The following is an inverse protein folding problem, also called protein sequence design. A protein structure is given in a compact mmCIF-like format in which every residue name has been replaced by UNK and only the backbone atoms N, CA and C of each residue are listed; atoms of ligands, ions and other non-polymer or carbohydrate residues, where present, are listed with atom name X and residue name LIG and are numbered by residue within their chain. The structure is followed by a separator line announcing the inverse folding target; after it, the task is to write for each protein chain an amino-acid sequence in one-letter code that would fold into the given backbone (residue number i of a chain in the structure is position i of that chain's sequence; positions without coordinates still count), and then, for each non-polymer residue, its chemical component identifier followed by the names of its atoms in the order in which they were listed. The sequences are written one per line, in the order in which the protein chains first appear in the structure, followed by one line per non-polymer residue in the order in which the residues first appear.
data_IF_310421940620
#
_entry.id   IF_310421940620
#
_cell.length_a   1.000
_cell.length_b   1.000
_cell.length_c   1.000
_cell.angle_alpha   90.00
_cell.angle_beta   90.00
_cell.angle_gamma   90.00
#
_symmetry.space_group_name_H-M   'P 1'
#
loop_
_entity.id
_entity.type
_entity.pdbx_description
1 polymer ?
#
# COMPACT_ATOMS: atom_id res chain seq x y z
N UNK A 1 18.29 -14.34 -1.93
CA UNK A 1 16.81 -14.65 -1.35
C UNK A 1 17.38 -13.45 0.29
N UNK A 2 17.87 -13.52 1.31
CA UNK A 2 18.07 -12.73 2.09
C UNK A 2 18.28 -11.30 1.61
N UNK A 3 19.32 -11.23 0.90
CA UNK A 3 19.18 -9.21 0.20
C UNK A 3 17.88 -8.81 -0.13
N UNK A 4 16.78 -9.56 -0.54
CA UNK A 4 15.41 -9.21 -0.95
C UNK A 4 14.49 -9.36 -0.01
N UNK A 5 15.12 -10.43 0.86
CA UNK A 5 13.72 -10.07 2.41
C UNK A 5 14.32 -8.87 3.11
N UNK A 6 15.50 -8.55 3.23
CA UNK A 6 15.96 -7.40 3.83
C UNK A 6 15.59 -5.95 3.23
N UNK A 7 15.48 -6.06 1.84
CA UNK A 7 15.39 -4.67 1.11
C UNK A 7 13.95 -4.69 1.27
N UNK A 8 12.89 -5.64 1.02
CA UNK A 8 11.42 -5.35 1.21
C UNK A 8 11.26 -4.83 2.72
N UNK A 9 11.95 -5.67 4.29
CA UNK A 9 11.69 -5.12 5.24
C UNK A 9 12.10 -3.82 5.20
N UNK A 10 13.32 -3.41 4.75
CA UNK A 10 13.38 -1.73 4.84
C UNK A 10 12.71 -0.73 4.61
N UNK A 11 11.93 -1.31 3.24
CA UNK A 11 10.90 -0.44 2.80
C UNK A 11 10.06 -0.60 3.61
N UNK A 12 9.50 -1.69 4.41
CA UNK A 12 8.22 -1.46 4.93
C UNK A 12 8.55 -0.79 5.78
N UNK A 13 9.61 -0.60 6.72
CA UNK A 13 9.70 0.20 7.58
C UNK A 13 9.35 1.57 7.00
N UNK A 14 10.23 1.94 5.98
CA UNK A 14 10.40 3.94 6.00
C UNK A 14 9.30 3.68 4.56
N UNK A 15 8.15 2.96 4.81
CA UNK A 15 6.56 2.97 3.94
C UNK A 15 5.81 4.11 5.33
N UNK A 16 5.56 5.66 5.12
CA UNK A 16 4.18 6.22 6.08
C UNK A 16 2.93 6.00 5.77
N UNK A 17 2.17 6.07 6.64
CA UNK A 17 0.65 5.08 6.55
C UNK A 17 0.99 3.95 7.08
N UNK A 18 1.73 3.60 7.52
CA UNK A 18 1.56 2.20 8.36
C UNK A 18 1.74 2.18 10.02
N UNK A 19 0.52 2.63 10.53
CA UNK A 19 1.09 2.73 12.29
C UNK A 19 0.33 1.54 13.06
N UNK A 20 0.34 0.79 14.13
CA UNK A 20 0.04 -0.21 14.69
C UNK A 20 0.80 -1.82 14.36
N UNK A 21 0.35 -2.17 15.33
CA UNK A 21 0.22 -4.00 15.35
C UNK A 21 1.20 -4.71 14.28
N UNK A 22 0.09 -4.71 13.09
CA UNK A 22 -0.20 -5.35 12.48
C UNK A 22 1.09 -4.96 11.50
N UNK A 23 1.98 -3.39 11.18
CA UNK A 23 3.08 -3.18 10.73
C UNK A 23 4.25 -4.42 11.37
N UNK A 24 4.44 -4.11 12.67
CA UNK A 24 4.98 -4.59 13.93
C UNK A 24 5.58 -6.33 13.74
N UNK A 25 4.12 -6.55 13.50
CA UNK A 25 4.17 -8.22 13.33
C UNK A 25 4.71 -8.63 12.07
N UNK A 26 4.33 -8.07 10.94
CA UNK A 26 4.60 -8.15 9.39
C UNK A 26 6.57 -8.03 9.71
N UNK A 27 6.65 -6.98 10.14
CA UNK A 27 8.49 -6.95 10.48
C UNK A 27 8.73 -8.13 11.11
N UNK A 28 8.12 -8.61 12.24
CA UNK A 28 8.80 -9.65 13.12
C UNK A 28 8.86 -11.27 11.64
N UNK A 29 7.67 -11.59 11.45
CA UNK A 29 8.07 -13.07 10.35
C UNK A 29 8.57 -12.67 9.89
N UNK A 30 9.00 -11.55 8.70
CA UNK A 30 10.21 -10.96 7.10
C UNK A 30 11.58 -10.96 8.45
N UNK A 31 11.58 -10.55 9.34
CA UNK A 31 12.91 -10.98 10.54
C UNK A 31 13.31 -12.47 10.50
N UNK A 32 12.17 -12.75 10.87
CA UNK A 32 12.20 -14.27 11.06
C UNK A 32 13.19 -15.06 10.37
N UNK A 33 12.32 -14.89 9.30
CA UNK A 33 12.56 -15.27 7.57
C UNK A 33 13.79 -15.44 7.27
N UNK A 34 14.58 -13.95 7.44
CA UNK A 34 15.78 -13.87 7.49
C UNK A 34 17.08 -14.35 7.85
N UNK A 35 16.58 -14.62 9.19
CA UNK A 35 17.43 -14.92 10.07
C UNK A 35 17.39 -16.79 10.12
N UNK A 36 16.05 -16.86 8.91
CA UNK A 36 16.44 -18.62 8.71
C UNK A 36 16.67 -18.86 7.75
N UNK A 37 16.96 -18.07 6.92
CA UNK A 37 17.78 -17.84 5.30
C UNK A 37 19.29 -17.90 5.57
N UNK A 38 19.76 -16.95 6.74
CA UNK A 38 20.93 -17.03 7.10
C UNK A 38 21.81 -18.03 7.37
N UNK A 39 20.89 -18.69 8.71
CA UNK A 39 21.02 -19.70 8.95
C UNK A 39 21.13 -21.10 8.27
N UNK A 40 20.23 -21.54 7.08
CA UNK A 40 19.98 -22.31 6.45
C UNK A 40 20.90 -22.65 5.12
N UNK A 41 21.71 -21.69 4.57
CA UNK A 41 22.82 -21.30 3.66
C UNK A 41 23.97 -21.86 4.30
N UNK A 42 23.95 -21.91 5.57
CA UNK A 42 25.42 -22.33 6.25
C UNK A 42 25.32 -23.42 7.01
N UNK A 43 24.37 -24.33 6.71
CA UNK A 43 24.38 -25.57 7.11
C UNK A 43 24.14 -26.69 6.32
N UNK A 44 24.72 -26.75 4.88
CA UNK A 44 25.07 -27.22 3.80
C UNK A 44 26.49 -26.75 2.97
N UNK A 45 27.34 -28.01 2.42
CA UNK A 45 28.59 -27.54 1.64
C UNK A 45 28.24 -28.19 0.30
N UNK A 46 28.25 -27.51 -0.88
CA UNK A 46 28.06 -28.33 -1.80
C UNK A 46 29.32 -29.68 -2.80
N UNK A 47 30.11 -28.71 -2.01
CA UNK A 47 31.95 -29.65 -1.87
C UNK A 47 31.94 -31.13 -1.40
N UNK A 48 31.05 -30.89 -0.10
CA UNK A 48 30.81 -31.84 1.46
C UNK A 48 29.93 -32.81 1.13
N UNK A 49 28.88 -32.38 1.26
CA UNK A 49 27.58 -32.97 1.80
C UNK A 49 27.40 -34.56 0.21
N UNK A 50 26.50 -35.24 0.98
CA UNK A 50 26.30 -36.28 -0.31
C UNK A 50 24.80 -35.89 -1.21
N UNK A 51 24.88 -36.34 -2.11
CA UNK A 51 24.03 -35.53 -3.51
C UNK A 51 22.17 -36.08 -2.52
N UNK A 52 22.27 -37.27 -1.81
CA UNK A 52 20.53 -37.41 -1.06
C UNK A 52 20.43 -35.86 0.04
N UNK A 53 21.74 -35.58 0.41
CA UNK A 53 21.35 -34.62 1.72
C UNK A 53 21.39 -33.28 0.78
N UNK A 54 21.45 -33.03 -0.27
CA UNK A 54 21.87 -31.24 -1.25
C UNK A 54 20.22 -31.61 -1.27
N UNK A 55 19.54 -32.75 -2.05
CA UNK A 55 18.16 -33.21 -2.50
C UNK A 55 17.30 -32.63 -1.17
N UNK A 56 17.35 -33.08 -0.52
CA UNK A 56 16.84 -33.35 1.06
C UNK A 56 16.66 -31.61 1.46
N UNK A 57 17.66 -31.35 1.30
CA UNK A 57 17.55 -29.51 1.44
C UNK A 57 17.16 -28.65 0.22
N UNK A 58 17.03 -29.08 -0.64
CA UNK A 58 16.39 -28.52 -2.01
C UNK A 58 14.84 -28.40 -1.41
N UNK A 59 14.30 -29.27 -1.11
CA UNK A 59 12.97 -29.93 -1.08
C UNK A 59 12.39 -29.21 0.01
N UNK A 60 13.59 -29.11 1.07
CA UNK A 60 13.17 -27.95 2.17
C UNK A 60 13.02 -26.71 2.85
N UNK A 61 14.15 -26.44 1.39
CA UNK A 61 14.27 -25.16 0.96
C UNK A 61 13.03 -24.29 0.20
N UNK A 62 12.85 -25.39 -0.76
CA UNK A 62 11.37 -25.25 -1.57
C UNK A 62 10.23 -24.57 -1.13
N UNK A 63 9.79 -26.01 -0.36
CA UNK A 63 9.03 -25.58 1.17
C UNK A 63 8.84 -24.64 2.04
N UNK A 64 10.07 -24.42 2.51
CA UNK A 64 9.79 -23.27 3.40
C UNK A 64 9.29 -21.85 2.31
N UNK A 65 9.79 -21.75 1.03
CA UNK A 65 9.47 -20.96 0.70
C UNK A 65 8.26 -20.38 0.29
N UNK A 66 7.87 -21.71 -0.34
CA UNK A 66 5.70 -22.08 -0.69
C UNK A 66 5.03 -21.82 0.87
N UNK A 67 4.98 -22.05 1.68
CA UNK A 67 4.78 -22.42 2.81
C UNK A 67 4.62 -21.17 3.44
N UNK A 68 5.77 -20.40 3.67
CA UNK A 68 6.43 -19.46 4.30
C UNK A 68 6.41 -18.34 4.29
N UNK A 69 7.63 -17.89 3.63
CA UNK A 69 8.22 -16.95 2.76
C UNK A 69 7.63 -16.29 1.76
N UNK A 70 6.76 -17.00 0.85
CA UNK A 70 6.22 -16.86 0.11
C UNK A 70 4.67 -15.61 0.69
N UNK A 71 4.10 -15.86 1.60
CA UNK A 71 2.73 -15.52 2.23
C UNK A 71 3.52 -14.12 2.50
N UNK A 72 5.10 -14.24 3.83
CA UNK A 72 5.22 -12.78 4.32
C UNK A 72 5.69 -11.74 2.87
N UNK A 73 6.54 -12.46 2.33
CA UNK A 73 6.60 -11.60 1.22
C UNK A 73 5.20 -10.89 0.30
N UNK A 74 4.51 -11.51 0.01
CA UNK A 74 3.03 -10.64 -0.53
C UNK A 74 2.47 -10.20 0.54
N UNK A 75 2.12 -10.39 1.79
CA UNK A 75 1.33 -9.54 2.88
C UNK A 75 2.39 -8.51 3.27
N UNK A 76 3.49 -8.93 3.48
CA UNK A 76 4.73 -7.19 3.31
C UNK A 76 4.32 -6.16 1.86
N UNK A 77 4.40 -7.03 0.53
CA UNK A 77 3.64 -6.05 -0.75
C UNK A 77 2.89 -5.36 -0.57
N UNK A 78 1.37 -6.09 -0.01
CA UNK A 78 -0.13 -5.79 0.29
C UNK A 78 0.13 -4.82 1.12
N UNK A 79 0.93 -4.52 2.64
CA UNK A 79 1.23 -3.52 3.52
C UNK A 79 1.61 -2.05 2.74
N UNK A 80 2.81 -2.64 2.10
CA UNK A 80 3.68 -1.25 1.77
C UNK A 80 2.36 -0.38 0.97
N UNK A 81 1.76 -1.09 -0.22
CA UNK A 81 0.67 -0.51 -1.58
C UNK A 81 -0.23 0.17 -0.55
N UNK A 82 -1.06 -0.70 0.17
CA UNK A 82 -2.20 0.16 1.21
C UNK A 82 -1.49 0.82 2.42
N UNK A 83 -0.28 0.90 3.04
CA UNK A 83 0.01 2.31 3.64
C UNK A 83 0.14 3.43 2.59
N UNK A 84 0.89 3.50 1.69
CA UNK A 84 0.89 4.20 0.79
C UNK A 84 -0.52 4.73 -0.02
N UNK A 85 -1.32 4.14 0.16
CA UNK A 85 -2.88 4.72 -0.63
C UNK A 85 -3.22 5.19 0.52
N UNK A 86 -3.32 4.93 2.01
CA UNK A 86 -4.02 5.92 3.09
C UNK A 86 -3.24 7.21 3.30
N UNK A 87 -1.81 7.09 3.47
CA UNK A 87 -1.05 8.30 2.86
C UNK A 87 -1.71 9.07 2.05
N UNK A 88 -1.50 8.53 0.95
CA UNK A 88 -1.80 9.77 -0.31
C UNK A 88 -3.53 10.04 0.27
N UNK A 89 -4.19 9.30 0.44
CA UNK A 89 -5.47 9.85 0.67
C UNK A 89 -5.16 10.48 2.32
N UNK A 90 -4.92 10.64 3.20
CA UNK A 90 -4.78 11.86 4.20
C UNK A 90 -4.05 12.72 3.79
N UNK A 91 -3.10 12.85 2.85
CA UNK A 91 -2.19 13.66 2.02
C UNK A 91 -3.49 15.12 1.46
N UNK A 92 -4.24 14.45 0.53
CA UNK A 92 -5.02 15.25 -0.52
C UNK A 92 -6.31 16.13 0.54
N UNK A 93 -6.95 15.23 1.27
CA UNK A 93 -7.89 15.53 2.41
C UNK A 93 -7.44 16.47 3.49
N UNK A 94 -5.85 16.57 3.91
CA UNK A 94 -5.50 17.48 4.26
C UNK A 94 -5.28 19.17 4.10
N UNK A 95 -4.80 18.93 2.09
CA UNK A 95 -4.97 19.75 1.29
C UNK A 95 -6.13 20.30 1.11
N UNK A 96 -7.29 19.50 0.75
CA UNK A 96 -8.75 19.85 0.55
C UNK A 96 -9.54 20.92 1.69
N UNK A 97 -8.80 20.33 2.91
CA UNK A 97 -9.25 20.75 3.99
C UNK A 97 -8.22 22.89 4.38
N UNK A 98 -7.31 22.75 4.00
CA UNK A 98 -6.49 23.96 3.46
C UNK A 98 -7.32 24.83 2.85
N UNK A 99 -7.67 24.74 1.91
CA UNK A 99 -7.99 25.47 0.74
C UNK A 99 -9.65 26.28 1.24
N UNK A 100 -10.25 25.51 2.02
CA UNK A 100 -10.85 26.14 2.96
C UNK A 100 -12.28 26.76 2.28
N UNK A 101 -12.79 25.82 1.25
CA UNK A 101 -14.04 26.66 0.17
C UNK A 101 -15.01 27.10 0.97
N UNK A 102 -15.08 27.44 1.76
CA UNK A 102 -16.44 28.50 2.48
C UNK A 102 -15.58 29.81 2.96
N UNK A 103 -14.29 30.64 2.71
CA UNK A 103 -14.16 30.99 2.76
C UNK A 103 -14.23 31.90 1.51
N UNK A 104 -14.20 30.68 0.13
CA UNK A 104 -14.17 31.45 -1.21
C UNK A 104 -15.12 32.57 -1.72
N UNK A 105 -15.07 33.96 -1.40
CA UNK A 105 -16.12 35.04 -1.98
C UNK A 105 -16.01 35.08 -3.12
N UNK A 106 -17.77 33.74 -3.43
CA UNK A 106 -17.66 33.81 -4.95
C UNK A 106 -19.03 34.17 -5.05
N UNK A 107 -19.54 35.60 -6.22
CA UNK A 107 -20.25 36.27 -6.55
C UNK A 107 -21.23 34.99 -7.33
N UNK A 108 -22.61 34.69 -6.95
CA UNK A 108 -23.13 33.89 -7.58
C UNK A 108 -23.11 33.35 -8.00
N UNK A 109 -22.60 33.03 -10.04
CA UNK A 109 -22.23 31.99 -10.83
C UNK A 109 -21.03 31.02 -10.69
N UNK A 110 -20.30 32.07 -9.68
CA UNK A 110 -19.26 31.59 -9.26
C UNK A 110 -19.22 30.36 -8.12
N UNK A 111 -19.86 30.85 -7.53
CA UNK A 111 -20.46 29.77 -6.50
C UNK A 111 -21.10 28.62 -6.54
N UNK A 112 -21.95 28.43 -7.20
CA UNK A 112 -23.06 27.11 -8.11
C UNK A 112 -21.18 26.70 -8.78
N UNK A 113 -19.99 27.16 -9.49
CA UNK A 113 -19.26 26.25 -9.48
C UNK A 113 -18.38 25.82 -8.70
N UNK A 114 -18.45 26.76 -7.66
CA UNK A 114 -17.33 26.34 -6.18
C UNK A 114 -18.18 24.64 -5.65
N UNK A 115 -19.21 25.30 -5.62
CA UNK A 115 -20.15 24.12 -4.67
C UNK A 115 -20.44 22.58 -5.61
N UNK A 116 -20.15 22.93 -7.10
CA UNK A 116 -19.89 21.46 -7.43
C UNK A 116 -18.66 21.33 -7.48
N UNK A 117 -17.61 21.90 -7.90
CA UNK A 117 -16.03 21.13 -7.72
C UNK A 117 -15.90 20.49 -6.15
N UNK A 118 -16.62 21.45 -5.07
CA UNK A 118 -16.43 20.76 -3.87
C UNK A 118 -17.52 19.30 -3.72
N UNK A 119 -18.38 19.41 -3.82
CA UNK A 119 -19.39 18.04 -4.19
C UNK A 119 -18.83 16.76 -5.75
N UNK A 120 -17.90 17.06 -6.26
CA UNK A 120 -17.14 16.36 -7.09
C UNK A 120 -15.92 15.67 -6.43
N UNK A 121 -15.41 16.81 -5.10
CA UNK A 121 -14.27 16.15 -4.64
C UNK A 121 -14.40 15.67 -3.42
N UNK A 122 -15.90 15.67 -3.39
CA UNK A 122 -16.37 14.64 -1.81
C UNK A 122 -16.62 13.36 -2.11
N UNK A 123 -17.47 13.33 -3.58
CA UNK A 123 -17.90 12.04 -4.12
C UNK A 123 -16.55 11.39 -4.81
N UNK A 124 -15.34 11.88 -4.43
CA UNK A 124 -14.41 11.10 -5.16
C UNK A 124 -13.62 10.30 -4.03
N UNK A 125 -13.36 11.21 -2.74
CA UNK A 125 -12.79 11.06 -1.76
C UNK A 125 -14.12 9.67 -0.77
N UNK A 126 -15.27 9.40 -1.44
CA UNK A 126 -15.98 8.88 -0.85
C UNK A 126 -15.78 7.85 -1.66
N UNK A 127 -15.61 7.29 -3.00
CA UNK A 127 -15.07 6.71 -3.57
C UNK A 127 -13.46 5.73 -2.86
N UNK A 128 -12.70 6.69 -3.15
CA UNK A 128 -11.74 6.03 -2.29
C UNK A 128 -11.99 5.78 -0.85
N UNK A 129 -13.17 6.18 0.29
CA UNK A 129 -12.90 5.22 0.90
C UNK A 129 -13.74 4.17 1.50
N UNK A 130 -14.01 3.58 0.13
CA UNK A 130 -15.00 2.66 -0.34
C UNK A 130 -14.26 1.44 -0.82
N UNK A 131 -13.10 2.01 -1.16
CA UNK A 131 -11.90 0.93 -2.21
C UNK A 131 -11.18 0.81 -0.65
N UNK A 132 -10.53 1.89 -0.03
CA UNK A 132 -10.05 1.39 1.00
C UNK A 132 -10.45 0.32 2.44
N UNK A 133 -11.89 0.16 2.36
CA UNK A 133 -12.55 -0.79 2.60
C UNK A 133 -12.47 -1.76 2.14
N UNK A 134 -12.63 -1.76 1.18
CA UNK A 134 -12.63 -3.40 0.09
C UNK A 134 -11.14 -3.86 -0.39
N UNK A 135 -9.77 -2.93 0.01
CA UNK A 135 -9.05 -3.30 0.52
C UNK A 135 -8.65 -4.02 1.69
N UNK A 136 -9.33 -3.71 2.47
CA UNK A 136 -9.37 -4.49 3.96
C UNK A 136 -9.47 -5.39 4.12
N UNK A 137 -11.05 -5.33 3.13
CA UNK A 137 -11.45 -7.08 3.13
C UNK A 137 -10.57 -7.75 2.56
N UNK A 138 -9.93 -7.61 1.22
CA UNK A 138 -8.94 -8.33 0.47
C UNK A 138 -7.65 -9.14 0.92
N UNK A 139 -7.01 -8.13 2.32
CA UNK A 139 -6.09 -8.48 3.05
C UNK A 139 -6.39 -9.31 3.79
N UNK A 140 -7.61 -9.57 4.60
CA UNK A 140 -8.07 -11.06 5.56
C UNK A 140 -7.87 -12.42 4.54
N UNK A 141 -7.88 -12.37 3.66
CA UNK A 141 -7.87 -13.20 2.82
C UNK A 141 -6.13 -13.83 3.04
N UNK A 142 -5.61 -13.27 3.28
CA UNK A 142 -4.19 -14.01 3.80
C UNK A 142 -4.20 -14.90 4.60
N UNK A 143 -4.65 -15.37 5.94
CA UNK A 143 -5.25 -16.22 6.50
C UNK A 143 -5.68 -17.12 6.12
N UNK A 144 -6.93 -16.84 5.12
CA UNK A 144 -7.86 -17.92 4.59
C UNK A 144 -7.50 -19.36 3.65
N UNK A 145 -5.94 -19.74 3.72
CA UNK A 145 -5.79 -20.27 2.73
C UNK A 145 -5.79 -19.91 1.21
N UNK A 146 -5.89 -18.88 0.90
CA UNK A 146 -5.43 -18.25 -0.49
C UNK A 146 -4.46 -18.21 -0.76
N UNK A 147 -4.33 -18.11 -1.90
CA UNK A 147 -2.63 -17.91 -2.78
C UNK A 147 -2.19 -16.74 -2.51
N UNK A 148 -1.02 -16.25 -1.98
CA UNK A 148 -0.86 -14.86 -1.58
C UNK A 148 -0.44 -14.28 -2.85
N UNK A 149 -0.18 -14.51 -3.54
CA UNK A 149 0.02 -14.36 -4.99
C UNK A 149 -1.26 -13.39 -5.41
N UNK A 150 -2.65 -14.51 -5.39
CA UNK A 150 -3.48 -13.69 -6.13
C UNK A 150 -4.56 -13.03 -5.61
N UNK A 151 -3.99 -12.66 -3.70
CA UNK A 151 -4.67 -11.92 -2.94
C UNK A 151 -3.77 -10.64 -3.11
N UNK A 152 -2.82 -10.73 -3.30
CA UNK A 152 -1.91 -9.36 -3.98
C UNK A 152 -2.52 -8.58 -5.09
N UNK A 153 -2.61 -9.52 -6.31
CA UNK A 153 -3.17 -9.36 -7.71
C UNK A 153 -4.54 -8.49 -7.30
N UNK A 154 -5.47 -9.09 -6.68
CA UNK A 154 -6.85 -8.23 -6.44
C UNK A 154 -6.55 -7.16 -5.63
N UNK A 155 -5.36 -6.97 -4.68
CA UNK A 155 -5.17 -5.30 -4.07
C UNK A 155 -5.10 -4.67 -4.80
N UNK A 156 -3.70 -4.90 -5.65
CA UNK A 156 -3.05 -3.75 -6.86
C UNK A 156 -4.44 -3.71 -7.67
N UNK A 157 -5.22 -4.01 -8.10
CA UNK A 157 -6.30 -3.97 -8.88
C UNK A 157 -6.89 -2.82 -8.13
N UNK A 158 -7.30 -3.25 -6.86
CA UNK A 158 -7.91 -1.90 -6.03
C UNK A 158 -7.30 -0.86 -6.02
N UNK A 159 -6.18 -1.09 -5.75
CA UNK A 159 -5.08 0.24 -5.68
C UNK A 159 -4.93 0.88 -6.89
N UNK A 160 -5.13 0.56 -8.01
CA UNK A 160 -5.14 1.10 -9.14
C UNK A 160 -6.65 1.54 -9.67
N UNK A 161 -7.71 0.85 -9.52
CA UNK A 161 -9.16 1.93 -9.18
C UNK A 161 -8.80 3.03 -8.86
N UNK A 162 -8.45 2.95 -6.88
CA UNK A 162 -8.59 3.80 -6.56
C UNK A 162 -7.23 5.13 -6.65
N UNK A 163 -6.29 4.91 -7.58
CA UNK A 163 -5.83 6.18 -8.50
C UNK A 163 -5.71 6.86 -9.08
N UNK A 164 -7.43 6.28 -10.16
CA UNK A 164 -8.04 7.45 -11.07
C UNK A 164 -8.52 8.29 -10.35
N UNK A 165 -9.33 8.05 -8.87
CA UNK A 165 -10.14 8.65 -8.29
C UNK A 165 -9.15 9.65 -7.11
N UNK A 166 -7.77 9.32 -7.01
CA UNK A 166 -6.62 10.42 -6.63
C UNK A 166 -6.98 11.41 -7.75
N UNK A 167 -6.21 10.91 -8.86
CA UNK A 167 -6.40 11.88 -10.05
C UNK A 167 -6.94 13.01 -10.80
N UNK A 168 -8.07 11.82 -10.01
CA UNK A 168 -9.77 13.24 -9.99
C UNK A 168 -9.45 14.14 -8.92
N UNK A 169 -9.48 13.79 -7.94
CA UNK A 169 -9.19 15.01 -6.88
C UNK A 169 -8.06 15.62 -7.15
N UNK A 170 -7.19 15.43 -7.27
CA UNK A 170 -5.86 16.36 -8.21
C UNK A 170 -6.26 17.33 -8.98
N UNK A 171 -7.16 17.04 -9.57
CA UNK A 171 -7.44 17.42 -11.16
C UNK A 171 -8.57 18.90 -10.41
N UNK A 172 -9.37 18.12 -9.65
CA UNK A 172 -10.95 18.97 -8.84
C UNK A 172 -9.83 20.16 -8.12
N UNK A 173 -8.70 19.91 -7.51
CA UNK A 173 -8.00 20.55 -6.39
C UNK A 173 -7.53 21.52 -6.70
N UNK A 174 -6.72 21.41 -8.13
CA UNK A 174 -5.95 22.08 -9.16
C UNK A 174 -6.72 23.20 -9.62
N UNK A 175 -8.12 22.97 -10.22
CA UNK A 175 -9.03 24.03 -10.72
C UNK A 175 -9.17 24.51 -9.88
N UNK A 176 -9.67 24.23 -8.70
CA UNK A 176 -10.49 25.12 -7.23
C UNK A 176 -9.42 26.01 -7.13
N UNK A 177 -7.67 25.81 -6.59
CA UNK A 177 -6.65 26.68 -6.50
C UNK A 177 -6.45 27.68 -7.60
N UNK A 178 -6.68 27.22 -8.98
CA UNK A 178 -6.53 28.17 -10.00
C UNK A 178 -7.77 29.26 -10.10
N UNK A 179 -9.08 28.83 -9.47
CA UNK A 179 -9.95 30.15 -9.12
C UNK A 179 -9.73 30.73 -8.25
N UNK A 180 -9.11 30.33 -6.79
CA UNK A 180 -8.90 30.83 -5.25
C UNK A 180 -7.91 32.22 -6.03
N UNK A 181 -6.53 31.86 -6.92
CA UNK A 181 -5.65 32.72 -6.87
C UNK A 181 -5.96 33.73 -7.89
N UNK A 182 -6.75 33.62 -8.62
CA UNK A 182 -7.08 34.74 -9.73
C UNK A 182 -7.96 36.26 -8.96
N UNK A 183 -8.44 35.28 -7.45
CA UNK A 183 -9.08 36.35 -6.86
C UNK A 183 -7.93 37.41 -5.90
N UNK A 184 -6.84 37.01 -5.63
CA UNK A 184 -5.81 37.63 -5.03
C UNK A 184 -5.50 38.51 -5.53
N UNK A 185 -5.27 38.34 -6.84
CA UNK A 185 -4.33 39.45 -7.83
C UNK A 185 -5.01 40.71 -8.81
N UNK A 186 -6.34 41.24 -8.17
CA UNK A 186 -6.85 42.39 -8.06
C UNK A 186 -7.42 42.78 -6.83
#
# INVERSE_FOLDING_TARGET
MAVYLTAIQTRLQQTPGGEGNEKTDILSNLAGDVVWWRQYKNVYSQDNDAQEVLLTKSDEGKRHYEETSNRFIYETLSTISFSKFRDTKTNLENIYRQINPKTLGADGARRALFDRWVADIEAEFQKVTDIESEIGEIRKEFDAKSKPSDVYLKLIAKVSEGKDSFLAIIGFLSELLAATNLNNGQ
#
